data_IF_782604688667
#
_entry.id   IF_782604688667
#
_cell.length_a   1.000
_cell.length_b   1.000
_cell.length_c   1.000
_cell.angle_alpha   90.00
_cell.angle_beta   90.00
_cell.angle_gamma   90.00
#
_symmetry.space_group_name_H-M   'P 1'
#
loop_
_entity.id
_entity.type
_entity.pdbx_description
1 polymer ?
#
# COMPACT_ATOMS: atom_id res chain seq x y z
N UNK A 1 -12.16 16.05 17.47
CA UNK A 1 -11.45 15.63 17.18
C UNK A 1 -10.49 16.49 15.94
N UNK A 2 -9.53 17.44 16.04
CA UNK A 2 -9.62 18.38 14.29
C UNK A 2 -9.39 17.37 13.54
N UNK A 3 -10.11 17.85 12.53
CA UNK A 3 -10.65 16.85 11.35
C UNK A 3 -9.14 16.82 10.46
N UNK A 4 -8.70 15.66 10.10
CA UNK A 4 -7.86 15.20 8.86
C UNK A 4 -8.02 16.11 7.58
N UNK A 5 -7.02 17.01 7.14
CA UNK A 5 -6.81 17.29 6.26
C UNK A 5 -6.67 16.52 4.73
N UNK A 6 -7.46 16.76 3.63
CA UNK A 6 -7.72 16.31 2.59
C UNK A 6 -5.81 16.11 2.20
N UNK A 7 -5.40 17.12 2.81
CA UNK A 7 -3.02 16.98 2.08
C UNK A 7 -2.84 15.79 2.76
N UNK A 8 -3.33 15.75 4.49
CA UNK A 8 -2.64 14.79 5.30
C UNK A 8 -3.05 13.62 4.63
N UNK A 9 -3.74 13.14 4.01
CA UNK A 9 -4.68 12.16 3.75
C UNK A 9 -4.34 11.44 2.45
N UNK A 10 -3.76 12.34 1.65
CA UNK A 10 -3.26 12.06 0.31
C UNK A 10 -1.81 11.58 0.83
N UNK A 11 -1.33 12.46 1.68
CA UNK A 11 0.22 11.90 2.30
C UNK A 11 0.14 10.65 2.67
N UNK A 12 -0.61 10.06 3.24
CA UNK A 12 -1.05 8.72 3.69
C UNK A 12 -0.77 7.74 2.60
N UNK A 13 -1.62 7.59 1.60
CA UNK A 13 -1.45 6.71 0.43
C UNK A 13 -0.11 7.50 -0.65
N UNK A 14 0.38 8.23 -0.04
CA UNK A 14 2.18 8.10 -1.17
C UNK A 14 3.18 7.54 0.40
N UNK A 15 2.57 7.20 1.14
CA UNK A 15 3.40 6.30 2.52
C UNK A 15 4.54 5.37 2.04
N UNK A 16 5.42 5.54 1.77
CA UNK A 16 6.57 4.01 1.78
C UNK A 16 6.21 2.75 2.50
N UNK A 17 5.65 3.59 3.63
CA UNK A 17 4.90 1.97 4.21
C UNK A 17 3.96 0.92 3.98
N UNK A 18 3.49 2.09 3.21
CA UNK A 18 2.15 0.74 2.83
C UNK A 18 2.51 -0.08 1.87
N UNK A 19 3.64 -0.28 1.03
CA UNK A 19 4.20 -1.47 0.43
C UNK A 19 5.32 -2.34 0.92
N UNK A 20 5.58 -3.30 0.68
CA UNK A 20 6.86 -4.04 1.64
C UNK A 20 7.63 -4.23 0.08
N UNK A 21 9.07 -3.54 0.13
CA UNK A 21 9.79 -3.83 -0.91
C UNK A 21 11.28 -4.34 -0.46
N UNK A 22 11.55 -5.43 1.07
CA UNK A 22 12.43 -5.88 1.43
C UNK A 22 12.20 -7.17 0.89
N UNK A 23 13.76 -8.01 0.64
CA UNK A 23 14.93 -8.84 -0.02
C UNK A 23 13.84 -10.25 -0.03
N UNK A 24 12.86 -10.32 1.02
CA UNK A 24 12.37 -11.78 0.98
C UNK A 24 10.77 -11.25 0.25
N UNK A 25 10.14 -10.23 -0.30
CA UNK A 25 9.05 -9.89 -0.19
C UNK A 25 9.27 -9.80 -2.21
N UNK A 26 10.71 -9.28 -2.28
CA UNK A 26 10.95 -9.33 -3.52
C UNK A 26 11.11 -10.43 -4.25
N UNK A 27 11.71 -11.58 -3.51
CA UNK A 27 12.13 -12.55 -3.49
C UNK A 27 11.14 -13.47 -4.03
N UNK A 28 9.99 -13.69 -3.51
CA UNK A 28 9.17 -14.23 -3.52
C UNK A 28 8.06 -13.80 -4.93
N UNK A 29 7.78 -12.32 -5.27
CA UNK A 29 7.76 -11.70 -6.23
C UNK A 29 8.68 -12.35 -7.45
N UNK A 30 9.72 -12.44 -7.59
CA UNK A 30 10.59 -12.65 -8.52
C UNK A 30 10.85 -14.37 -9.10
N UNK A 31 10.47 -14.97 -8.02
CA UNK A 31 10.23 -16.03 -8.08
C UNK A 31 8.69 -16.86 -8.42
N UNK A 32 7.72 -15.90 -8.61
CA UNK A 32 6.66 -16.14 -9.31
C UNK A 32 6.11 -15.10 -10.79
N UNK A 33 6.65 -15.96 -11.91
CA UNK A 33 6.24 -15.62 -12.99
C UNK A 33 4.62 -14.75 -13.54
N UNK A 34 3.92 -15.19 -12.28
CA UNK A 34 2.45 -14.30 -12.71
C UNK A 34 2.30 -13.30 -11.83
N UNK A 35 3.38 -12.87 -10.58
CA UNK A 35 3.21 -11.51 -9.61
C UNK A 35 4.53 -10.86 -10.51
N UNK A 36 5.30 -11.73 -11.09
CA UNK A 36 6.26 -10.86 -11.90
C UNK A 36 5.36 -9.70 -13.45
N UNK A 37 4.22 -10.69 -14.09
CA UNK A 37 3.61 -10.38 -14.29
C UNK A 37 2.38 -8.96 -14.08
N UNK A 38 1.99 -9.65 -12.93
CA UNK A 38 1.08 -8.31 -12.17
C UNK A 38 1.82 -7.09 -11.74
N UNK A 39 3.37 -7.14 -11.43
CA UNK A 39 3.79 -6.04 -11.03
C UNK A 39 4.22 -5.35 -12.42
N UNK A 40 4.63 -5.69 -13.46
CA UNK A 40 4.70 -5.01 -14.70
C UNK A 40 3.35 -4.51 -15.27
N UNK A 41 2.23 -4.95 -14.76
CA UNK A 41 1.45 -3.96 -15.20
C UNK A 41 1.08 -2.49 -14.81
N UNK A 42 1.90 -2.56 -13.67
CA UNK A 42 1.72 -1.43 -12.80
C UNK A 42 2.24 0.15 -13.58
N UNK A 43 1.61 1.29 -13.45
CA UNK A 43 2.14 2.21 -14.29
C UNK A 43 3.31 2.51 -14.32
N UNK A 44 4.25 2.79 -15.52
CA UNK A 44 5.41 2.94 -15.77
C UNK A 44 6.97 1.89 -15.32
N UNK A 45 6.44 0.90 -14.32
CA UNK A 45 6.90 -0.65 -13.93
C UNK A 45 8.23 -0.76 -14.73
N UNK A 46 7.95 -0.78 -16.52
CA UNK A 46 8.60 -0.99 -17.61
C UNK A 46 9.87 -0.07 -17.33
N UNK A 47 9.58 1.60 -16.84
CA UNK A 47 10.90 2.34 -17.39
C UNK A 47 11.90 2.07 -16.08
N UNK A 48 11.85 0.71 -15.59
CA UNK A 48 12.93 0.69 -14.28
C UNK A 48 13.45 -1.08 -14.94
N UNK A 49 13.28 -1.26 -16.03
CA UNK A 49 14.12 -2.47 -16.76
C UNK A 49 13.70 -3.78 -16.16
N UNK A 50 13.65 -4.63 -16.76
CA UNK A 50 13.43 -6.03 -17.09
C UNK A 50 14.08 -6.44 -15.83
N UNK A 51 15.39 -6.57 -15.17
CA UNK A 51 15.80 -7.24 -14.10
C UNK A 51 15.93 -6.53 -13.00
N UNK A 52 15.12 -5.31 -12.70
CA UNK A 52 15.46 -4.24 -11.67
C UNK A 52 15.44 -5.28 -10.36
N UNK A 53 14.54 -6.44 -9.81
CA UNK A 53 14.39 -6.60 -8.49
C UNK A 53 15.53 -8.15 -8.52
N UNK A 54 15.68 -8.86 -9.57
CA UNK A 54 16.89 -9.70 -9.56
C UNK A 54 18.42 -8.85 -9.44
N UNK A 55 18.37 -7.38 -10.08
CA UNK A 55 19.64 -6.85 -9.30
C UNK A 55 19.65 -6.04 -7.89
N UNK A 56 18.32 -6.11 -7.59
CA UNK A 56 18.43 -5.68 -6.12
C UNK A 56 18.51 -6.44 -5.01
N UNK A 57 18.39 -8.12 -5.68
CA UNK A 57 18.23 -8.96 -4.31
C UNK A 57 19.71 -9.47 -4.64
N UNK A 58 20.65 -9.62 -6.00
CA UNK A 58 21.95 -9.56 -6.22
C UNK A 58 22.97 -9.01 -5.13
N UNK A 59 22.48 -7.65 -5.87
CA UNK A 59 23.68 -6.86 -4.95
C UNK A 59 23.75 -6.49 -3.46
N UNK A 60 22.41 -6.96 -3.15
CA UNK A 60 21.72 -6.63 -1.17
C UNK A 60 22.71 -7.93 -0.92
N UNK A 61 22.75 -9.17 -1.62
CA UNK A 61 22.98 -10.50 -0.76
C UNK A 61 24.71 -9.98 -0.91
N UNK A 62 25.53 -9.79 -1.64
CA UNK A 62 26.83 -9.29 -2.13
C UNK A 62 27.02 -8.75 -1.28
N UNK A 63 26.40 -7.21 -0.67
CA UNK A 63 26.85 -6.52 -0.11
C UNK A 63 26.73 -6.93 1.69
N UNK A 64 26.09 -7.63 1.96
CA UNK A 64 25.92 -8.41 3.08
C UNK A 64 26.75 -9.21 3.15
N UNK A 65 27.43 -10.28 2.68
CA UNK A 65 28.58 -10.95 2.56
C UNK A 65 29.71 -10.42 2.48
N UNK A 66 29.83 -9.93 1.96
CA UNK A 66 31.24 -8.79 2.02
C UNK A 66 31.06 -8.17 3.79
N UNK A 67 29.98 -8.14 4.24
CA UNK A 67 30.03 -7.02 5.79
C UNK A 67 29.57 -8.19 6.46
N UNK A 68 29.75 -9.33 6.27
CA UNK A 68 29.73 -10.90 6.70
C UNK A 68 31.45 -10.72 6.77
N UNK A 69 32.27 -10.95 5.69
CA UNK A 69 33.70 -11.34 5.92
C UNK A 69 34.49 -9.83 6.17
N UNK A 70 33.69 -8.81 6.56
CA UNK A 70 34.56 -7.53 7.12
C UNK A 70 34.32 -7.77 8.80
N UNK A 71 33.87 -8.18 9.05
CA UNK A 71 33.72 -9.10 10.54
C UNK A 71 35.27 -9.96 10.91
N UNK A 72 35.37 -10.76 10.22
CA UNK A 72 36.38 -12.03 10.15
C UNK A 72 37.68 -11.21 9.79
N UNK A 73 37.99 -10.01 8.92
CA UNK A 73 38.85 -9.80 8.23
C UNK A 73 38.90 -8.31 7.83
N UNK A 74 39.72 -7.65 7.59
CA UNK A 74 40.22 -6.17 7.29
C UNK A 74 39.47 -5.95 5.82
N UNK A 75 38.39 -5.37 5.10
CA UNK A 75 38.10 -5.43 3.74
C UNK A 75 39.47 -4.54 2.96
N UNK A 76 40.15 -4.22 1.86
CA UNK A 76 40.73 -3.59 1.46
C UNK A 76 40.16 -2.39 0.97
N UNK A 77 40.68 -1.16 0.40
CA UNK A 77 40.22 -0.01 0.75
C UNK A 77 39.19 0.12 -1.00
N UNK A 78 39.30 -0.96 -2.19
CA UNK A 78 38.90 -1.20 -3.12
C UNK A 78 37.72 -1.92 -2.94
N UNK A 79 37.57 -2.46 -2.02
CA UNK A 79 36.52 -3.62 -1.40
C UNK A 79 35.15 -2.59 -0.68
N UNK A 80 36.13 -1.99 -0.09
CA UNK A 80 35.12 -0.50 0.79
C UNK A 80 34.46 0.25 -0.07
N UNK A 81 35.08 0.53 -1.14
CA UNK A 81 34.49 1.12 -2.48
C UNK A 81 33.40 0.93 -3.16
N UNK A 82 33.75 -0.31 -3.34
CA UNK A 82 32.70 -1.17 -4.49
C UNK A 82 31.80 -1.71 -3.29
N UNK A 83 31.84 -1.59 -1.76
CA UNK A 83 30.43 -2.20 -1.49
C UNK A 83 29.61 -1.00 -0.97
N UNK A 84 30.09 0.41 -0.90
CA UNK A 84 29.57 1.71 -0.90
C UNK A 84 28.72 1.78 -1.95
N UNK A 85 29.14 1.71 -3.53
CA UNK A 85 28.86 1.95 -3.95
C UNK A 85 27.83 1.00 -4.79
N UNK A 86 27.68 -0.05 -4.93
CA UNK A 86 27.06 -1.40 -4.60
C UNK A 86 25.89 -1.36 -3.58
N UNK A 87 25.89 -0.47 -2.36
CA UNK A 87 25.30 -0.69 -1.45
C UNK A 87 24.14 0.84 -1.84
N UNK A 88 24.51 1.97 -2.34
CA UNK A 88 23.72 2.87 -2.56
C UNK A 88 23.15 2.08 -4.38
N UNK A 89 23.61 1.69 -4.58
CA UNK A 89 22.57 1.22 -5.99
C UNK A 89 21.57 0.49 -5.54
N UNK A 90 21.79 -0.34 -5.23
CA UNK A 90 20.59 -1.57 -4.73
C UNK A 90 19.49 -0.63 -4.05
N UNK A 91 19.42 0.26 -2.98
CA UNK A 91 18.73 1.23 -2.26
C UNK A 91 18.32 2.29 -3.18
N UNK A 92 18.66 2.82 -4.30
CA UNK A 92 18.22 3.43 -5.19
C UNK A 92 17.17 2.82 -6.24
N UNK A 93 17.24 1.75 -6.57
CA UNK A 93 16.50 0.82 -7.22
C UNK A 93 15.60 0.58 -6.41
N UNK A 94 15.38 0.00 -5.11
CA UNK A 94 14.62 -0.21 -3.94
C UNK A 94 13.51 0.69 -4.10
N UNK A 95 14.17 2.07 -3.57
CA UNK A 95 13.42 3.05 -3.63
C UNK A 95 11.99 3.49 -5.33
N UNK A 96 13.13 3.34 -6.17
CA UNK A 96 12.04 3.20 -7.88
C UNK A 96 11.01 2.04 -7.91
N UNK A 97 11.64 0.84 -7.43
CA UNK A 97 10.18 -0.23 -7.35
C UNK A 97 9.22 0.21 -6.18
N UNK A 98 9.60 0.63 -5.10
CA UNK A 98 8.82 1.32 -4.30
C UNK A 98 7.92 2.23 -4.76
N UNK A 99 8.35 3.22 -5.26
CA UNK A 99 7.22 4.39 -5.90
C UNK A 99 6.64 4.41 -6.75
N UNK A 100 6.77 3.04 -7.52
CA UNK A 100 5.98 2.82 -8.36
C UNK A 100 4.59 1.64 -7.68
N UNK A 101 5.33 1.20 -6.60
CA UNK A 101 3.75 0.22 -5.64
C UNK A 101 2.82 1.56 -5.22
N UNK A 102 3.65 2.34 -4.68
CA UNK A 102 2.81 3.58 -4.03
C UNK A 102 1.99 3.86 -5.37
N UNK A 103 2.46 4.17 -6.73
CA UNK A 103 1.94 4.83 -7.27
C UNK A 103 -0.04 3.98 -7.82
N UNK A 104 0.64 2.87 -7.15
CA UNK A 104 -0.47 1.90 -7.71
C UNK A 104 -1.87 2.05 -6.47
N UNK A 105 -0.59 2.48 -5.00
CA UNK A 105 -2.06 2.18 -3.93
C UNK A 105 -2.35 3.56 -3.77
N UNK A 106 -1.74 4.89 -4.64
CA UNK A 106 -2.42 6.06 -5.01
C UNK A 106 -3.93 6.19 -5.81
N UNK A 107 -3.84 5.09 -6.79
CA UNK A 107 -4.93 4.56 -7.40
C UNK A 107 -6.19 4.24 -6.52
N UNK A 108 -6.40 3.13 -4.97
CA UNK A 108 -7.10 2.54 -4.24
C UNK A 108 -8.45 3.72 -3.90
N UNK A 109 -7.83 5.11 -3.57
CA UNK A 109 -8.81 6.57 -3.07
C UNK A 109 -9.75 6.50 -4.04
N UNK A 110 -9.29 6.54 -5.26
CA UNK A 110 -10.27 6.87 -6.12
C UNK A 110 -11.03 5.63 -6.68
N UNK A 111 -10.84 4.58 -6.49
CA UNK A 111 -11.88 3.41 -6.34
C UNK A 111 -12.75 3.26 -5.65
N UNK A 112 -12.08 3.57 -3.91
CA UNK A 112 -12.88 3.76 -2.89
C UNK A 112 -14.10 4.96 -2.95
N UNK A 113 -13.74 5.27 -3.58
CA UNK A 113 -14.98 6.96 -3.89
C UNK A 113 -16.37 6.48 -4.61
N UNK A 114 -15.83 5.54 -5.83
CA UNK A 114 -16.62 5.35 -6.60
C UNK A 114 -17.91 3.93 -6.41
N UNK A 115 -17.31 3.27 -5.00
CA UNK A 115 -18.05 2.42 -4.54
C UNK A 115 -18.98 3.09 -3.69
N UNK A 116 -20.09 1.70 -3.16
CA UNK A 116 -20.96 2.32 -2.16
C UNK A 116 -20.91 1.58 -0.98
N UNK A 117 -20.27 0.15 -1.28
CA UNK A 117 -20.25 -0.76 -0.09
C UNK A 117 -18.87 -0.65 0.65
N UNK A 118 -19.47 0.57 2.04
CA UNK A 118 -18.36 0.78 2.84
C UNK A 118 -18.27 0.50 4.35
N UNK A 119 -19.38 -0.56 4.05
CA UNK A 119 -19.47 -1.83 5.45
C UNK A 119 -18.27 -2.79 4.94
N UNK A 120 -18.15 -3.15 3.96
CA UNK A 120 -17.28 -4.47 3.37
C UNK A 120 -15.96 -4.33 3.51
N UNK A 121 -14.65 -5.17 3.65
CA UNK A 121 -13.90 -5.01 3.61
C UNK A 121 -13.34 -4.33 2.42
N UNK A 122 -12.07 -3.26 1.98
CA UNK A 122 -12.00 -3.30 0.25
C UNK A 122 -11.49 -4.24 -0.48
N UNK A 123 -11.02 -5.29 0.42
CA UNK A 123 -10.62 -7.29 -0.49
C UNK A 123 -11.88 -7.86 -0.98
N UNK A 124 -13.25 -7.75 0.17
CA UNK A 124 -14.48 -8.19 -0.24
C UNK A 124 -15.15 -7.07 -1.31
N UNK A 125 -14.97 -5.92 -1.45
CA UNK A 125 -15.46 -5.10 -2.63
C UNK A 125 -14.69 -5.90 -3.81
N UNK A 126 -13.44 -5.17 -3.93
CA UNK A 126 -12.55 -5.76 -5.48
C UNK A 126 -12.90 -7.11 -5.78
N UNK A 127 -12.61 -8.13 -4.85
CA UNK A 127 -12.98 -9.72 -5.43
C UNK A 127 -14.30 -9.63 -5.04
N UNK A 128 -15.35 -9.50 -4.79
CA UNK A 128 -16.69 -10.37 -5.11
C UNK A 128 -17.85 -8.83 -5.24
N UNK A 129 -17.91 -7.91 -5.16
CA UNK A 129 -18.60 -7.08 -5.32
C UNK A 129 -18.38 -6.21 -6.58
N UNK A 130 -17.53 -5.51 -6.95
CA UNK A 130 -16.59 -4.86 -7.85
C UNK A 130 -15.57 -5.34 -8.67
N UNK A 131 -15.21 -5.79 -9.44
CA UNK A 131 -14.23 -6.29 -9.67
C UNK A 131 -13.78 -5.56 -11.06
N UNK A 132 -14.88 -5.85 -11.75
CA UNK A 132 -14.43 -4.73 -13.02
C UNK A 132 -14.66 -3.26 -12.98
N UNK A 133 -14.93 -2.44 -11.66
CA UNK A 133 -14.68 -1.38 -11.26
C UNK A 133 -13.00 -1.13 -11.25
N UNK A 134 -12.69 -2.09 -9.97
CA UNK A 134 -11.46 -2.22 -9.45
C UNK A 134 -10.16 -2.31 -10.55
N UNK A 135 -10.47 -3.51 -11.85
CA UNK A 135 -9.77 -3.29 -13.05
C UNK A 135 -10.01 -2.29 -13.76
N UNK A 136 -10.62 -1.43 -14.08
CA UNK A 136 -10.77 -0.02 -14.61
C UNK A 136 -10.07 0.97 -13.58
N UNK A 137 -10.40 1.13 -12.25
CA UNK A 137 -9.49 1.76 -12.03
C UNK A 137 -8.04 2.08 -11.70
N UNK A 138 -7.35 0.67 -11.59
CA UNK A 138 -6.11 -0.06 -11.29
C UNK A 138 -5.13 -0.76 -12.67
N UNK A 139 -5.69 -1.54 -13.46
CA UNK A 139 -5.41 -2.18 -14.53
C UNK A 139 -5.24 -3.33 -13.84
N UNK A 140 -5.27 -3.57 -12.47
CA UNK A 140 -4.68 -5.06 -12.60
C UNK A 140 -6.41 -6.23 -12.22
N UNK A 141 -6.08 -7.40 -12.89
CA UNK A 141 -7.47 -8.28 -12.09
C UNK A 141 -7.48 -8.94 -10.56
N UNK A 142 -8.97 -9.53 -10.53
CA UNK A 142 -8.56 -10.25 -9.14
C UNK A 142 -7.35 -11.00 -8.92
N UNK A 143 -7.19 -12.22 -9.68
CA UNK A 143 -5.86 -13.04 -9.56
C UNK A 143 -4.62 -12.20 -9.39
N UNK A 144 -4.36 -10.82 -10.22
CA UNK A 144 -3.24 -10.13 -9.61
C UNK A 144 -3.42 -9.51 -8.30
N UNK A 145 -4.06 -8.99 -7.77
CA UNK A 145 -4.41 -8.06 -6.58
C UNK A 145 -4.18 -9.39 -5.26
N UNK A 146 -4.96 -10.69 -5.48
CA UNK A 146 -4.90 -11.72 -4.90
C UNK A 146 -3.37 -12.14 -4.45
N UNK A 147 -2.54 -12.21 -5.75
CA UNK A 147 -1.21 -12.37 -5.33
C UNK A 147 -0.71 -11.88 -4.86
N UNK A 148 -0.51 -10.30 -5.15
CA UNK A 148 0.31 -9.19 -4.58
C UNK A 148 -0.33 -9.10 -3.21
N UNK A 149 -1.38 -9.52 -2.65
CA UNK A 149 -1.76 -9.60 -1.33
C UNK A 149 -1.04 -10.83 -0.79
N UNK A 150 -0.91 -12.01 -0.94
CA UNK A 150 -0.89 -13.47 -0.82
C UNK A 150 0.69 -13.06 -0.53
N UNK A 151 1.50 -12.54 -1.24
CA UNK A 151 3.19 -12.61 -1.26
C UNK A 151 3.79 -11.39 -0.65
N UNK A 152 2.92 -10.91 0.50
CA UNK A 152 2.77 -9.67 1.60
C UNK A 152 3.48 -7.85 0.22
N UNK A 153 3.09 -7.55 -0.45
CA UNK A 153 3.76 -6.63 -1.42
C UNK A 153 2.83 -5.35 -0.67
N UNK A 154 1.25 -5.48 -0.22
CA UNK A 154 0.89 -4.71 0.67
C UNK A 154 0.88 -4.46 2.09
N UNK A 155 1.15 -3.87 2.62
CA UNK A 155 1.59 -3.54 4.60
C UNK A 155 -0.22 -3.71 4.80
N UNK A 156 -0.58 -4.67 5.43
CA UNK A 156 -2.06 -4.68 5.41
C UNK A 156 -2.62 -4.07 6.45
N UNK A 157 -1.63 -3.80 7.50
CA UNK A 157 -2.05 -2.36 8.87
C UNK A 157 -2.05 -0.96 8.14
N UNK A 158 -0.72 -0.95 7.81
CA UNK A 158 -0.81 0.43 6.93
C UNK A 158 -2.08 0.79 5.99
N UNK A 159 -2.24 -0.10 5.44
CA UNK A 159 -3.67 0.28 4.21
C UNK A 159 -4.70 -0.24 5.16
N UNK A 160 -5.10 -0.44 5.96
CA UNK A 160 -6.11 -0.38 7.08
C UNK A 160 -6.05 0.92 7.27
N UNK A 161 -5.23 1.32 8.14
CA UNK A 161 -5.29 2.73 8.29
C UNK A 161 -5.25 3.61 7.45
N UNK A 162 -5.08 3.75 6.24
CA UNK A 162 -5.06 4.70 5.00
C UNK A 162 -6.79 4.53 5.12
N UNK A 163 -7.18 3.28 4.62
CA UNK A 163 -8.67 2.87 4.27
C UNK A 163 -9.59 4.26 5.51
N UNK A 164 -9.10 3.26 6.55
CA UNK A 164 -9.90 4.19 7.97
C UNK A 164 -9.82 5.47 7.96
N UNK A 165 -8.72 6.15 7.60
CA UNK A 165 -8.73 7.54 7.48
C UNK A 165 -9.34 8.25 6.21
N UNK A 166 -9.37 7.58 5.53
CA UNK A 166 -10.04 8.12 3.97
C UNK A 166 -11.35 8.15 4.27
N UNK A 167 -12.59 7.06 4.44
CA UNK A 167 -13.42 6.92 4.88
C UNK A 167 -13.99 7.66 5.88
N UNK A 168 -13.30 8.06 6.92
CA UNK A 168 -13.49 8.72 8.33
C UNK A 168 -13.93 10.44 7.46
N UNK A 169 -12.98 10.89 6.60
CA UNK A 169 -12.69 11.68 6.42
C UNK A 169 -14.31 12.55 4.98
N UNK A 170 -14.02 11.06 4.15
CA UNK A 170 -15.34 11.72 3.18
C UNK A 170 -16.44 11.62 4.50
N UNK A 171 -16.95 10.73 4.95
CA UNK A 171 -18.26 10.72 6.01
C UNK A 171 -18.36 12.34 6.57
N UNK A 172 -17.21 12.63 6.83
CA UNK A 172 -16.99 13.93 7.54
C UNK A 172 -17.36 14.89 6.44
N UNK A 173 -16.88 15.07 5.61
CA UNK A 173 -17.16 16.03 4.44
C UNK A 173 -18.51 16.10 3.87
N UNK A 174 -19.20 14.96 3.57
CA UNK A 174 -20.24 14.84 3.07
C UNK A 174 -21.82 15.41 4.22
N UNK A 175 -20.98 14.79 5.82
CA UNK A 175 -22.08 15.29 6.64
C UNK A 175 -22.04 16.61 6.68
N UNK A 176 -21.28 17.41 6.58
CA UNK A 176 -21.07 19.28 6.33
C UNK A 176 -21.76 19.62 5.17
N UNK A 177 -21.66 18.79 4.32
CA UNK A 177 -22.88 19.60 3.01
C UNK A 177 -24.34 19.21 3.33
N UNK A 178 -24.43 18.55 4.56
CA UNK A 178 -26.55 18.22 4.60
C UNK A 178 -26.75 17.09 4.04
N UNK A 179 -25.62 16.12 3.36
CA UNK A 179 -25.82 14.86 3.00
C UNK A 179 -25.06 13.66 3.93
N UNK A 180 -26.13 13.35 4.48
CA UNK A 180 -26.24 11.60 5.28
C UNK A 180 -25.54 11.19 4.22
N UNK A 181 -24.08 10.45 4.64
CA UNK A 181 -23.91 9.59 3.50
C UNK A 181 -24.24 7.84 3.43
N UNK A 182 -24.46 7.76 4.50
CA UNK A 182 -25.43 6.31 4.15
C UNK A 182 -25.84 6.20 5.43
N UNK A 183 -27.31 6.37 5.28
CA UNK A 183 -28.23 6.16 6.98
C UNK A 183 -27.94 4.91 7.11
N UNK A 184 -27.88 4.43 8.61
CA UNK A 184 -27.94 2.98 9.14
C UNK A 184 -26.81 2.44 9.21
N UNK A 185 -25.30 2.79 8.84
CA UNK A 185 -24.12 2.14 8.61
C UNK A 185 -23.46 1.98 10.27
N UNK A 186 -23.64 0.84 10.65
CA UNK A 186 -23.30 0.16 12.02
C UNK A 186 -21.77 -0.12 12.15
N UNK A 187 -21.69 -0.55 11.05
CA UNK A 187 -19.86 -0.77 10.60
C UNK A 187 -18.82 -0.13 9.50
N UNK A 188 -17.57 -0.04 9.72
CA UNK A 188 -17.06 0.56 8.55
C UNK A 188 -15.71 -0.75 7.97
N UNK A 189 -15.58 -0.81 6.68
CA UNK A 189 -14.67 -1.54 6.59
C UNK A 189 -13.04 -0.87 6.22
N UNK A 190 -12.18 -1.77 6.80
CA UNK A 190 -10.98 -1.20 6.32
C UNK A 190 -10.51 -2.13 5.21
N UNK A 191 -8.86 -2.11 4.66
CA UNK A 191 -8.64 -3.29 4.01
C UNK A 191 -8.79 -4.19 4.23
N UNK A 192 -9.25 -4.95 5.07
CA UNK A 192 -9.25 -6.34 5.86
C UNK A 192 -10.06 -6.49 6.54
N UNK A 193 -10.06 -5.61 7.37
CA UNK A 193 -10.93 -5.69 8.80
C UNK A 193 -11.95 -4.80 8.80
N UNK A 194 -13.58 -5.42 9.45
CA UNK A 194 -13.92 -4.50 9.43
C UNK A 194 -14.12 -4.08 11.37
N UNK A 195 -14.49 -2.72 11.41
CA UNK A 195 -14.84 -2.15 12.75
C UNK A 195 -16.33 -1.79 13.31
N UNK A 196 -16.96 -1.12 14.47
CA UNK A 196 -18.26 -0.92 14.66
C UNK A 196 -18.15 0.90 14.32
N UNK A 197 -18.69 1.45 13.72
CA UNK A 197 -18.66 2.95 13.52
C UNK A 197 -19.23 3.38 15.10
N UNK A 198 -18.21 4.36 15.68
CA UNK A 198 -18.93 5.16 17.06
C UNK A 198 -19.95 5.76 16.48
N UNK A 199 -20.76 5.70 17.64
CA UNK A 199 -22.44 5.96 17.37
C UNK A 199 -21.84 7.46 18.00
N UNK A 200 -22.22 8.42 17.53
CA UNK A 200 -22.08 9.91 17.68
C UNK A 200 -23.01 9.95 19.33
N UNK A 201 -22.59 10.11 20.16
CA UNK A 201 -23.18 10.35 21.07
C UNK A 201 -24.11 11.40 21.22
N UNK A 202 -24.94 10.99 21.11
CA UNK A 202 -26.41 11.80 21.15
C UNK A 202 -26.93 12.69 22.56
N UNK A 203 -26.13 13.95 22.23
CA UNK A 203 -26.05 14.76 23.49
C UNK A 203 -27.77 15.01 23.74
N UNK A 204 -28.17 14.02 24.37
CA UNK A 204 -29.55 14.12 24.89
C UNK A 204 -29.84 15.36 25.73
N UNK A 205 -30.47 16.10 24.87
CA UNK A 205 -31.14 17.50 25.51
C UNK A 205 -32.24 16.89 26.89
N UNK A 206 -32.33 16.58 27.50
CA UNK A 206 -33.53 16.62 29.00
C UNK A 206 -32.82 16.68 29.89
N UNK A 207 -32.43 18.28 30.46
CA UNK A 207 -33.32 17.92 31.69
C UNK A 207 -33.07 19.28 31.88
N UNK A 208 -34.12 20.44 31.85
CA UNK A 208 -33.81 21.92 31.79
C UNK A 208 -36.35 21.48 32.54
N UNK A 209 -36.36 21.40 33.77
CA UNK A 209 -37.41 21.35 34.68
C UNK A 209 -36.91 21.69 36.08
#
# INVERSE_FOLDING_TARGET
MAGTSATLLARKWESALLVNVDNDTLKRVLNNPEAMAAVERIEGWRALGDNIIETIINKSERVKELKKKAKDDDLSKKEQRELSEEEKEYKSKRKLVQEKLIKFATRIPAFMYLTDFRENTLQDVITKLEPDLFKTATGLTVEDFHLLVNLKVFNTEQMNQAVFAFRRYEDASLRYTGIESHEGLSQIGGWDTVVAREQDAVSNPLTLR
#
